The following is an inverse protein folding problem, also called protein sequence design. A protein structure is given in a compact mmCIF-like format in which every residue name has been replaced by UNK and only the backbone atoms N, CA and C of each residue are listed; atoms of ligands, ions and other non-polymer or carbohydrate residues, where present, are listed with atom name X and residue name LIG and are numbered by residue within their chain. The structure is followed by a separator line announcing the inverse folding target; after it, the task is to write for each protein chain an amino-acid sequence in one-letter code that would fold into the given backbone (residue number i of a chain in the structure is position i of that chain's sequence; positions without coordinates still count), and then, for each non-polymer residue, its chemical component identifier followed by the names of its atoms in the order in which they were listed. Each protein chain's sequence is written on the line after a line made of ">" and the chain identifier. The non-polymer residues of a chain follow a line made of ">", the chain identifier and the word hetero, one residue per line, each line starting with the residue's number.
data_IF_675056996772
#
_entry.id   IF_675056996772
#
_cell.length_a   1.000
_cell.length_b   1.000
_cell.length_c   1.000
_cell.angle_alpha   90.00
_cell.angle_beta   90.00
_cell.angle_gamma   90.00
#
_symmetry.space_group_name_H-M   'P 1'
#
loop_
_entity.id
_entity.type
_entity.pdbx_description
1 polymer ?
#
# COMPACT_ATOMS: atom_id res chain seq x y z
N UNK A 1 -2.84 -0.40 -16.90
CA UNK A 1 -3.59 -0.68 -15.71
C UNK A 1 -3.48 -0.70 -14.66
N UNK A 2 -4.91 -0.78 -13.78
CA UNK A 2 -4.21 -0.42 -12.79
C UNK A 2 -3.93 -1.62 -11.40
N UNK A 3 -3.09 -1.09 -10.66
CA UNK A 3 -2.94 -2.58 -10.00
C UNK A 3 -3.73 -3.03 -9.52
N UNK A 4 -3.61 -4.13 -8.60
CA UNK A 4 -4.90 -5.38 -7.62
C UNK A 4 -4.10 -5.34 -6.73
N UNK A 5 -5.29 -4.71 -5.52
CA UNK A 5 -4.64 -4.87 -4.42
C UNK A 5 -5.12 -6.43 -3.55
N UNK A 6 -3.89 -6.47 -2.70
CA UNK A 6 -4.27 -8.27 -2.28
C UNK A 6 -4.40 -8.03 -0.49
N UNK A 7 -5.14 -8.94 -0.20
CA UNK A 7 -5.21 -8.89 1.02
C UNK A 7 -4.13 -9.57 1.87
N UNK A 8 -3.31 -9.81 3.09
CA UNK A 8 -2.62 -10.33 3.77
C UNK A 8 -2.75 -11.90 3.74
N UNK A 9 -3.59 -12.55 3.39
CA UNK A 9 -3.41 -13.97 3.32
C UNK A 9 -2.95 -14.16 1.92
N UNK A 10 -3.32 -13.64 0.99
CA UNK A 10 -2.73 -13.74 -0.55
C UNK A 10 -1.40 -12.93 -0.84
N UNK A 11 -0.80 -11.77 -0.03
CA UNK A 11 0.60 -11.40 0.06
C UNK A 11 1.51 -12.48 0.59
N UNK A 12 1.27 -13.43 1.83
CA UNK A 12 2.08 -14.47 1.96
C UNK A 12 2.40 -15.62 1.25
N UNK A 13 1.14 -15.57 0.21
CA UNK A 13 1.85 -16.80 -0.84
C UNK A 13 2.14 -16.00 -2.20
N UNK A 14 2.79 -15.16 -1.98
CA UNK A 14 3.21 -13.96 -3.14
C UNK A 14 5.02 -14.74 -3.94
N UNK A 15 5.66 -15.64 -2.94
CA UNK A 15 6.68 -16.29 -3.32
C UNK A 15 6.93 -16.25 -4.84
N UNK A 16 6.51 -16.77 -5.65
CA UNK A 16 6.74 -16.50 -6.98
C UNK A 16 6.48 -15.43 -7.52
N UNK A 17 5.93 -14.56 -7.36
CA UNK A 17 5.85 -13.06 -7.70
C UNK A 17 6.62 -12.20 -7.48
N UNK A 18 7.39 -11.75 -8.84
CA UNK A 18 8.36 -10.58 -8.19
C UNK A 18 8.46 -9.22 -7.50
N UNK A 19 8.72 -8.88 -5.97
CA UNK A 19 8.57 -8.14 -5.09
C UNK A 19 9.50 -6.73 -6.16
N UNK A 20 8.94 -5.50 -6.25
CA UNK A 20 9.07 -4.29 -6.66
C UNK A 20 9.66 -3.52 -5.74
N UNK A 21 9.04 -4.01 -3.98
CA UNK A 21 10.03 -3.05 -2.63
C UNK A 21 8.56 -2.82 -2.18
N UNK A 22 9.02 -1.71 -1.12
CA UNK A 22 7.55 -0.94 -0.76
C UNK A 22 7.77 0.52 -0.84
N UNK A 23 6.40 0.73 -1.24
CA UNK A 23 6.20 2.44 -1.21
C UNK A 23 5.86 3.11 0.07
N UNK A 24 6.16 4.32 0.51
CA UNK A 24 5.88 4.81 1.40
C UNK A 24 5.47 6.13 1.09
N UNK A 25 4.39 6.45 1.46
CA UNK A 25 3.69 7.65 1.08
C UNK A 25 4.18 9.35 2.26
N UNK A 26 4.96 9.47 1.99
CA UNK A 26 5.21 10.87 3.16
C UNK A 26 4.31 12.09 3.45
N UNK A 27 3.10 11.74 3.60
CA UNK A 27 1.78 12.28 3.86
C UNK A 27 1.21 11.65 5.20
N UNK A 28 0.66 12.67 6.30
CA UNK A 28 -0.30 11.89 6.44
C UNK A 28 -1.91 11.41 6.62
N UNK A 29 -2.21 10.89 6.89
CA UNK A 29 -3.75 10.49 5.99
C UNK A 29 -4.79 10.60 7.46
N UNK A 30 -5.84 11.59 7.25
CA UNK A 30 -6.91 11.33 8.17
C UNK A 30 -7.92 10.44 7.88
N UNK A 31 -8.15 9.63 6.80
CA UNK A 31 -9.04 9.04 6.15
C UNK A 31 -8.41 7.85 5.32
N UNK A 32 -8.60 6.41 5.78
CA UNK A 32 -8.14 5.35 5.05
C UNK A 32 -8.34 5.69 3.64
N UNK A 33 -9.38 5.91 3.51
CA UNK A 33 -10.06 5.98 1.91
C UNK A 33 -9.03 7.26 0.73
N UNK A 34 -8.40 8.12 1.75
CA UNK A 34 -7.19 9.06 1.33
C UNK A 34 -6.00 8.06 1.06
N UNK A 35 -5.77 7.73 1.75
CA UNK A 35 -4.24 6.72 1.97
C UNK A 35 -5.01 5.60 1.05
N UNK A 36 -5.50 4.74 0.75
CA UNK A 36 -5.48 3.92 -0.09
C UNK A 36 -6.02 4.76 -1.84
N UNK A 37 -6.74 5.75 -1.98
CA UNK A 37 -6.40 6.10 -3.15
C UNK A 37 -4.88 6.40 -3.36
N UNK A 38 -3.95 7.51 -2.53
CA UNK A 38 -2.70 7.81 -2.66
C UNK A 38 -2.36 6.28 -2.73
N UNK A 39 -1.95 5.35 -2.15
CA UNK A 39 -1.52 3.80 -2.72
C UNK A 39 -1.80 3.56 -3.84
N UNK A 40 -2.99 3.63 -4.13
CA UNK A 40 -3.31 3.55 -5.57
C UNK A 40 -2.83 3.92 -6.94
N UNK A 41 -2.65 4.83 -6.93
CA UNK A 41 -2.17 6.16 -7.70
C UNK A 41 -0.16 5.86 -7.80
N UNK A 42 0.34 5.21 -6.69
CA UNK A 42 1.98 5.42 -6.23
C UNK A 42 1.68 4.36 -7.21
N UNK A 43 1.51 3.13 -7.14
CA UNK A 43 1.22 1.75 -7.66
C UNK A 43 1.20 1.58 -8.91
N UNK A 44 0.67 2.45 -9.24
CA UNK A 44 0.28 2.46 -10.96
C UNK A 44 1.69 2.94 -11.59
N UNK A 45 2.01 3.90 -11.02
CA UNK A 45 3.03 5.03 -11.12
C UNK A 45 4.11 4.14 -11.28
N UNK A 46 4.38 3.09 -10.18
CA UNK A 46 5.82 2.02 -10.50
C UNK A 46 5.59 1.36 -11.27
N UNK A 47 4.80 0.82 -11.99
CA UNK A 47 3.80 -0.23 -12.48
C UNK A 47 3.99 -1.51 -12.07
N UNK A 48 3.17 -1.62 -10.67
CA UNK A 48 3.16 -2.30 -10.16
C UNK A 48 1.59 -3.06 -10.18
N UNK A 49 1.77 -4.35 -10.77
CA UNK A 49 0.48 -5.51 -10.78
C UNK A 49 0.05 -6.17 -9.56
N UNK A 50 0.51 -6.11 -8.81
CA UNK A 50 -0.34 -6.14 -7.26
C UNK A 50 0.21 -5.43 -6.09
N UNK A 51 -0.45 -4.68 -4.93
CA UNK A 51 0.33 -4.25 -3.92
C UNK A 51 -0.75 -4.69 -2.87
N UNK A 52 0.23 -4.99 -1.43
CA UNK A 52 -0.31 -4.79 0.09
C UNK A 52 -0.53 -3.79 0.53
N UNK A 53 -1.79 -3.07 0.85
CA UNK A 53 -1.70 -1.98 1.71
C UNK A 53 -1.47 -2.14 3.36
N UNK A 54 -0.71 -1.40 3.62
CA UNK A 54 -0.43 -1.61 5.29
C UNK A 54 -0.74 0.33 5.85
N UNK A 55 -1.34 0.41 6.57
CA UNK A 55 -1.63 1.27 7.42
C UNK A 55 -1.38 1.63 8.78
N UNK A 56 -0.34 1.78 9.02
CA UNK A 56 0.04 2.50 10.32
C UNK A 56 -0.44 3.38 11.28
N UNK A 57 -1.45 3.30 12.53
CA UNK A 57 -1.79 4.60 13.10
C UNK A 57 -1.08 4.95 14.56
N UNK A 58 0.14 6.28 14.51
CA UNK A 58 0.28 6.24 16.24
C UNK A 58 -0.40 5.84 17.11
N UNK A 59 -0.06 5.12 18.37
CA UNK A 59 -0.50 5.14 19.46
C UNK A 59 -0.36 6.52 20.33
N UNK A 60 -2.12 6.91 19.98
CA UNK A 60 -2.37 8.12 21.17
C UNK A 60 -2.38 9.26 20.03
N UNK A 61 -2.35 9.24 18.63
CA UNK A 61 -2.46 10.36 17.71
C UNK A 61 -3.93 10.44 17.37
N UNK A 62 -5.01 11.65 17.39
CA UNK A 62 -5.83 11.61 17.02
C UNK A 62 -6.38 11.87 15.51
N UNK A 63 -5.80 10.86 15.10
CA UNK A 63 -6.69 10.44 13.44
C UNK A 63 -5.29 10.34 12.40
N UNK A 64 -3.75 10.68 12.60
CA UNK A 64 -2.83 10.50 11.78
C UNK A 64 -2.39 9.40 11.08
N UNK A 65 -2.75 9.07 10.23
CA UNK A 65 -2.13 7.51 9.53
C UNK A 65 -0.79 7.94 8.48
N UNK A 66 -0.01 6.81 8.47
CA UNK A 66 0.95 6.62 7.57
C UNK A 66 0.72 5.48 6.80
N UNK A 67 0.83 5.73 5.51
CA UNK A 67 0.08 5.09 4.29
C UNK A 67 1.68 4.23 3.79
N UNK A 68 1.72 2.87 3.52
CA UNK A 68 2.68 2.46 2.86
C UNK A 68 2.07 1.02 1.92
N UNK A 69 2.47 0.05 1.24
CA UNK A 69 2.14 -0.89 0.51
C UNK A 69 3.87 -1.91 -0.26
N UNK A 70 3.70 -2.79 0.24
CA UNK A 70 4.35 -3.78 -0.63
C UNK A 70 3.65 -3.97 -1.87
N UNK A 71 4.97 -4.00 -3.25
CA UNK A 71 4.63 -3.75 -4.53
C UNK A 71 5.30 -5.01 -5.24
N UNK A 72 4.45 -5.83 -6.25
CA UNK A 72 4.76 -6.52 -6.95
C UNK A 72 4.42 -7.04 -8.29
N UNK A 73 4.81 -7.05 -9.21
CA UNK A 73 5.35 -7.34 -10.95
C UNK A 73 4.64 -8.70 -11.11
#
# INVERSE_FOLDING_TARGET
>A
MAAIRIDSQQARNMDDVQSLGVIYINHNFATESEADQALNEETDAQGAKYYHVMLTREPGSNGNMHASADIYQ
#
